data_IF_285614555904
#
_entry.id   IF_285614555904
#
_cell.length_a   1.000
_cell.length_b   1.000
_cell.length_c   1.000
_cell.angle_alpha   90.00
_cell.angle_beta   90.00
_cell.angle_gamma   90.00
#
_symmetry.space_group_name_H-M   'P 1'
#
loop_
_entity.id
_entity.type
_entity.pdbx_description
1 polymer ?
#
# COMPACT_ATOMS: atom_id res chain seq x y z
N UNK A 1 29.04 9.24 -26.87
CA UNK A 1 28.47 9.91 -25.63
C UNK A 1 29.41 10.15 -24.93
N UNK A 2 29.66 11.23 -23.80
CA UNK A 2 30.94 11.43 -22.60
C UNK A 2 30.30 10.53 -21.75
N UNK A 3 31.24 9.80 -20.82
CA UNK A 3 31.45 8.52 -19.76
C UNK A 3 32.26 9.55 -18.86
N UNK A 4 31.06 9.73 -17.44
CA UNK A 4 32.05 10.77 -16.97
C UNK A 4 32.58 9.72 -15.85
N UNK A 5 34.05 9.44 -15.73
CA UNK A 5 34.77 8.58 -14.56
C UNK A 5 34.52 9.18 -13.23
N UNK A 6 33.63 8.95 -11.93
CA UNK A 6 33.70 10.07 -11.08
C UNK A 6 32.24 10.45 -10.66
N UNK A 7 32.22 11.35 -9.79
CA UNK A 7 30.74 12.49 -9.38
C UNK A 7 30.81 13.18 -10.23
N UNK A 8 29.15 13.52 -10.43
CA UNK A 8 28.45 14.41 -11.21
C UNK A 8 28.28 15.35 -10.17
N UNK A 9 29.12 16.74 -10.57
CA UNK A 9 28.03 17.80 -9.64
C UNK A 9 27.32 19.06 -10.36
N UNK A 10 26.47 19.39 -10.30
CA UNK A 10 25.89 20.11 -11.03
C UNK A 10 24.43 20.68 -9.28
N UNK A 11 24.31 22.10 -9.94
CA UNK A 11 23.43 22.88 -9.43
C UNK A 11 21.88 22.47 -9.39
N UNK A 12 21.67 21.78 -10.66
CA UNK A 12 20.37 21.48 -10.99
C UNK A 12 20.78 20.11 -12.33
N UNK A 13 19.28 19.19 -12.03
CA UNK A 13 19.62 18.29 -13.65
C UNK A 13 18.13 18.27 -13.78
N UNK A 14 17.66 19.13 -15.07
CA UNK A 14 16.25 19.20 -15.99
C UNK A 14 16.48 17.78 -17.11
N UNK A 15 15.41 16.43 -16.68
CA UNK A 15 15.98 15.30 -17.94
C UNK A 15 14.82 15.32 -19.01
N UNK A 16 13.85 16.40 -18.69
CA UNK A 16 12.71 17.18 -19.96
C UNK A 16 12.24 15.92 -20.12
N UNK A 17 11.70 15.05 -18.94
CA UNK A 17 10.59 14.03 -19.33
C UNK A 17 11.43 12.55 -19.17
N UNK A 18 12.82 12.22 -19.82
CA UNK A 18 13.13 11.06 -19.63
C UNK A 18 13.50 10.30 -18.51
N UNK A 19 13.53 9.22 -18.92
CA UNK A 19 14.05 8.13 -17.42
C UNK A 19 15.47 8.37 -17.56
N UNK A 20 15.45 7.96 -15.76
CA UNK A 20 17.14 8.10 -15.36
C UNK A 20 16.88 6.37 -14.80
N UNK A 21 18.17 5.74 -15.65
CA UNK A 21 17.83 4.00 -15.94
C UNK A 21 18.89 4.00 -14.56
N UNK A 22 19.29 2.68 -14.66
CA UNK A 22 20.54 2.25 -13.52
C UNK A 22 20.91 2.80 -12.41
N UNK A 23 19.91 3.30 -11.96
CA UNK A 23 19.69 3.55 -10.73
C UNK A 23 19.78 2.53 -9.49
N UNK A 24 21.07 2.38 -8.51
CA UNK A 24 21.11 1.41 -7.54
C UNK A 24 20.09 1.68 -6.88
N UNK A 25 19.73 0.73 -5.76
CA UNK A 25 19.45 1.13 -4.67
C UNK A 25 19.65 1.92 -3.83
N UNK A 26 19.13 2.73 -3.64
CA UNK A 26 19.44 3.63 -2.43
C UNK A 26 19.94 3.14 -1.21
N UNK A 27 20.43 3.48 0.04
CA UNK A 27 20.81 2.50 1.10
C UNK A 27 21.43 4.49 2.20
N UNK A 28 21.50 4.92 1.56
CA UNK A 28 22.03 5.97 2.83
C UNK A 28 20.63 7.01 2.54
N UNK A 29 20.05 8.20 3.30
CA UNK A 29 19.14 9.05 3.08
C UNK A 29 19.32 10.05 2.31
N UNK A 30 20.22 9.87 1.33
CA UNK A 30 20.46 11.30 0.47
C UNK A 30 20.76 10.31 -1.02
N UNK A 31 20.25 8.93 -1.04
CA UNK A 31 20.35 8.37 -2.22
C UNK A 31 18.91 8.18 -2.93
N UNK A 32 19.33 8.34 -4.21
CA UNK A 32 18.05 8.18 -4.85
C UNK A 32 17.57 7.02 -4.97
N UNK A 33 15.87 6.43 -4.70
CA UNK A 33 15.91 5.76 -4.59
C UNK A 33 15.29 5.06 -5.74
N UNK A 34 14.93 3.59 -6.40
CA UNK A 34 14.34 3.30 -7.76
C UNK A 34 12.89 2.50 -7.38
N UNK A 35 12.38 2.32 -8.67
CA UNK A 35 11.00 1.96 -8.77
C UNK A 35 11.30 0.16 -7.76
N UNK A 36 11.91 -0.25 -7.63
CA UNK A 36 12.26 -1.63 -6.92
C UNK A 36 11.91 -1.40 -5.88
N UNK A 37 13.09 -0.22 -4.77
CA UNK A 37 12.31 0.49 -3.33
C UNK A 37 10.72 0.28 -3.37
N UNK A 38 10.25 0.65 -4.65
CA UNK A 38 8.65 2.00 -4.28
C UNK A 38 8.13 0.74 -4.30
N UNK A 39 8.24 0.05 -5.02
CA UNK A 39 7.04 -1.29 -5.57
C UNK A 39 7.59 -2.08 -3.85
N UNK A 40 8.68 -2.61 -4.00
CA UNK A 40 8.43 -3.12 -2.27
C UNK A 40 7.86 -2.51 -1.32
N UNK A 41 7.75 -1.45 -1.34
CA UNK A 41 6.83 -0.48 -0.30
C UNK A 41 5.64 -0.28 -0.06
N UNK A 42 5.09 0.05 -1.74
CA UNK A 42 3.43 -0.05 -2.19
C UNK A 42 3.31 -1.88 -1.34
N UNK A 43 4.09 -2.32 -1.73
CA UNK A 43 3.73 -3.99 -1.40
C UNK A 43 3.57 -4.41 0.24
N UNK A 44 5.05 -4.11 0.71
CA UNK A 44 4.53 -4.02 2.52
C UNK A 44 3.42 -3.13 2.99
N UNK A 45 2.74 -1.58 2.36
CA UNK A 45 1.99 -1.25 2.87
C UNK A 45 0.66 -1.83 2.42
N UNK A 46 0.35 -2.55 1.44
CA UNK A 46 -1.18 -3.14 1.23
C UNK A 46 -0.70 -4.30 1.88
N UNK A 47 0.31 -5.42 2.12
CA UNK A 47 -0.19 -6.31 3.41
C UNK A 47 -0.25 -6.19 4.20
N UNK A 48 0.34 -4.74 5.28
CA UNK A 48 -0.42 -4.50 5.95
C UNK A 48 -1.85 -3.86 6.20
N UNK A 49 -2.53 -3.05 5.36
CA UNK A 49 -3.64 -2.92 5.30
C UNK A 49 -4.63 -3.72 5.50
N UNK A 50 -3.91 -5.24 4.29
CA UNK A 50 -5.25 -6.12 3.66
C UNK A 50 -5.07 -6.90 5.18
N UNK A 51 -3.69 -7.16 5.64
CA UNK A 51 -3.86 -7.92 7.11
C UNK A 51 -5.06 -7.31 8.11
N UNK A 52 -4.86 -6.01 8.44
CA UNK A 52 -5.83 -4.88 8.91
C UNK A 52 -7.27 -5.20 8.54
N UNK A 53 -7.52 -5.25 7.31
CA UNK A 53 -8.52 -5.29 7.21
C UNK A 53 -9.61 -6.44 7.46
N UNK A 54 -8.54 -7.77 6.96
CA UNK A 54 -9.48 -9.31 7.09
C UNK A 54 -9.15 -9.24 8.91
N UNK A 55 -8.44 -8.57 9.71
CA UNK A 55 -8.35 -8.87 11.35
C UNK A 55 -10.19 -8.16 11.48
N UNK A 56 -10.18 -7.01 10.52
CA UNK A 56 -11.64 -6.21 10.73
C UNK A 56 -12.93 -7.22 10.33
N UNK A 57 -13.01 -7.10 9.44
CA UNK A 57 -13.37 -8.80 8.87
C UNK A 57 -14.00 -9.50 9.98
N UNK A 58 -12.66 -10.54 10.21
CA UNK A 58 -12.91 -11.69 10.94
C UNK A 58 -13.49 -11.55 12.38
N UNK A 59 -13.24 -10.07 13.61
CA UNK A 59 -13.46 -9.67 14.49
C UNK A 59 -14.88 -9.25 14.08
N UNK A 60 -15.64 -8.80 13.03
CA UNK A 60 -16.88 -8.14 12.98
C UNK A 60 -17.34 -9.95 12.52
N UNK A 61 -17.26 -10.55 12.64
CA UNK A 61 -18.17 -11.84 11.86
C UNK A 61 -19.31 -12.03 11.41
N UNK A 62 -20.41 -12.24 11.52
CA UNK A 62 -21.77 -12.37 10.81
C UNK A 62 -21.71 -12.49 9.05
N UNK A 63 -20.54 -13.17 8.72
CA UNK A 63 -20.32 -13.17 7.24
C UNK A 63 -20.02 -11.86 6.53
N UNK A 64 -18.86 -10.77 7.20
CA UNK A 64 -18.08 -9.85 6.36
C UNK A 64 -17.10 -10.26 6.31
N UNK A 65 -16.60 -9.42 5.27
CA UNK A 65 -15.21 -9.90 4.07
C UNK A 65 -14.82 -8.79 3.97
N UNK A 66 -13.23 -9.22 3.62
CA UNK A 66 -12.59 -7.72 3.37
C UNK A 66 -11.95 -7.97 1.56
N UNK A 67 -12.10 -7.02 0.89
CA UNK A 67 -11.87 -6.55 -0.50
C UNK A 67 -10.46 -6.18 -0.54
N UNK A 68 -9.76 -6.88 -0.88
CA UNK A 68 -8.06 -5.71 -1.38
C UNK A 68 -7.84 -5.49 -1.98
N UNK A 69 -8.59 -5.57 -3.14
CA UNK A 69 -8.68 -4.53 -4.36
C UNK A 69 -9.69 -3.52 -4.21
N UNK A 70 -10.43 -3.20 -3.44
CA UNK A 70 -11.14 -1.87 -3.63
C UNK A 70 -10.50 -1.53 -2.00
N UNK A 71 -10.18 -2.07 -0.77
CA UNK A 71 -9.94 -1.88 0.35
C UNK A 71 -10.89 -2.24 1.38
N UNK A 72 -12.45 -2.41 1.08
CA UNK A 72 -13.71 -2.43 1.39
C UNK A 72 -13.56 -3.73 2.16
N UNK A 73 -14.40 -3.14 3.42
CA UNK A 73 -15.43 -4.70 4.43
C UNK A 73 -16.57 -4.65 4.54
N UNK A 74 -17.14 -5.76 3.77
CA UNK A 74 -18.46 -5.70 3.98
C UNK A 74 -19.31 -5.80 4.75
N UNK A 75 -20.28 -5.54 5.01
CA UNK A 75 -20.79 -5.48 6.09
C UNK A 75 -21.47 -6.55 6.84
N UNK A 76 -21.26 -6.69 7.56
CA UNK A 76 -22.02 -8.34 8.68
C UNK A 76 -22.81 -8.23 8.64
N UNK A 77 -24.01 -9.70 8.33
CA UNK A 77 -25.09 -10.07 9.33
C UNK A 77 -25.15 -10.79 10.62
N UNK A 78 -26.04 -10.13 11.53
CA UNK A 78 -26.24 -10.55 12.58
C UNK A 78 -27.92 -10.48 12.81
N UNK A 79 -28.20 -11.68 13.39
CA UNK A 79 -29.65 -12.19 13.52
C UNK A 79 -29.82 -11.74 15.09
N UNK A 80 -30.82 -11.17 15.38
CA UNK A 80 -31.25 -10.66 16.51
C UNK A 80 -32.62 -10.47 16.65
N UNK A 81 -33.50 -10.83 17.36
CA UNK A 81 -34.92 -11.57 17.71
C UNK A 81 -35.43 -11.90 16.39
N UNK A 82 -34.69 -12.54 15.74
CA UNK A 82 -35.18 -13.09 13.91
C UNK A 82 -35.24 -12.09 12.90
N UNK A 83 -34.40 -10.86 13.15
CA UNK A 83 -34.51 -9.87 12.35
C UNK A 83 -33.20 -9.99 11.93
N UNK A 84 -33.11 -9.95 10.88
CA UNK A 84 -31.27 -9.15 10.24
C UNK A 84 -31.15 -8.06 10.54
N UNK A 85 -29.94 -7.35 10.98
CA UNK A 85 -29.28 -6.01 10.99
C UNK A 85 -28.02 -6.07 10.70
N UNK A 86 -27.04 -5.15 10.38
CA UNK A 86 -25.79 -5.32 9.57
C UNK A 86 -24.74 -4.51 10.26
N UNK A 87 -24.51 -4.09 11.24
CA UNK A 87 -24.26 -3.70 12.38
C UNK A 87 -24.20 -3.90 13.60
N UNK A 88 -23.08 -3.81 14.54
CA UNK A 88 -23.08 -3.86 15.89
C UNK A 88 -24.10 -2.87 16.73
N UNK A 89 -24.54 -2.22 16.48
CA UNK A 89 -25.32 -0.79 16.84
C UNK A 89 -26.78 -1.29 17.59
N UNK A 90 -27.19 -1.62 15.98
CA UNK A 90 -28.16 -2.22 16.22
C UNK A 90 -28.72 -4.10 16.52
N UNK A 91 -27.64 -4.71 17.05
CA UNK A 91 -27.79 -5.84 17.37
C UNK A 91 -27.44 -6.01 18.98
N UNK A 92 -27.85 -5.11 19.86
CA UNK A 92 -27.49 -4.72 20.93
C UNK A 92 -28.48 -4.29 21.98
#
# INVERSE_FOLDING_TARGET
>A
APVFAGKLTANGLDANGEKVTNVGAGTAATDAVNKGQLDALSTSSNNKTDALGNSTANNLGGGSSYDSTTGAVSSPTYTVNGNNVNNVGDAI
#
